data_IF_097423019830
#
_entry.id   IF_097423019830
#
_cell.length_a   1.000
_cell.length_b   1.000
_cell.length_c   1.000
_cell.angle_alpha   90.00
_cell.angle_beta   90.00
_cell.angle_gamma   90.00
#
_symmetry.space_group_name_H-M   'P 1'
#
loop_
_entity.id
_entity.type
_entity.pdbx_description
1 polymer ?
#
# COMPACT_ATOMS: atom_id res chain seq x y z
N UNK A 1 20.78 7.16 25.51
CA UNK A 1 20.34 8.03 25.87
C UNK A 1 19.87 8.64 24.87
N UNK A 2 18.55 9.17 24.08
CA UNK A 2 18.18 9.54 22.75
C UNK A 2 17.90 10.81 22.90
N UNK A 3 19.04 11.91 22.62
CA UNK A 3 18.83 13.52 22.67
C UNK A 3 17.59 13.81 21.60
N UNK A 4 16.64 13.77 22.11
CA UNK A 4 15.40 14.54 21.60
C UNK A 4 15.70 15.43 20.67
N UNK A 5 15.57 15.35 19.02
CA UNK A 5 15.72 16.81 18.27
C UNK A 5 15.20 17.81 19.15
N UNK A 6 15.41 18.90 19.46
CA UNK A 6 14.91 20.41 19.61
C UNK A 6 13.91 20.98 18.05
N UNK A 7 14.02 20.21 17.04
CA UNK A 7 13.52 20.94 15.81
C UNK A 7 12.10 20.87 15.67
N UNK A 8 11.45 19.52 16.66
CA UNK A 8 10.05 18.79 16.97
C UNK A 8 9.53 19.60 17.87
N UNK A 9 10.20 20.48 18.44
CA UNK A 9 9.44 20.80 19.78
C UNK A 9 8.25 22.29 19.47
N UNK A 10 8.64 23.06 18.09
CA UNK A 10 8.19 24.12 17.93
C UNK A 10 7.39 24.32 16.16
N UNK A 11 6.70 23.40 16.00
CA UNK A 11 6.30 22.61 14.67
C UNK A 11 4.72 22.95 15.29
N UNK A 12 3.76 23.77 13.50
CA UNK A 12 2.29 23.64 13.88
C UNK A 12 2.41 22.11 13.94
N UNK A 13 0.90 21.78 14.76
CA UNK A 13 0.26 20.45 15.48
C UNK A 13 0.05 19.39 13.97
N UNK A 14 -0.07 20.00 12.70
CA UNK A 14 -0.17 19.59 11.55
C UNK A 14 0.99 19.00 10.80
N UNK A 15 1.98 19.25 11.11
CA UNK A 15 3.65 19.08 10.75
C UNK A 15 3.99 18.21 11.83
N UNK A 16 3.44 18.50 12.94
CA UNK A 16 4.16 17.58 13.84
C UNK A 16 4.11 16.23 13.88
N UNK A 17 2.59 15.95 13.33
CA UNK A 17 1.77 15.17 13.21
C UNK A 17 2.75 14.10 11.98
N UNK A 18 2.39 14.95 10.98
CA UNK A 18 3.15 14.12 9.78
C UNK A 18 4.50 13.82 10.20
N UNK A 19 5.68 14.21 10.82
CA UNK A 19 7.13 13.80 11.61
C UNK A 19 7.02 12.57 12.05
N UNK A 20 6.05 12.68 12.88
CA UNK A 20 6.19 11.43 13.84
C UNK A 20 5.45 10.63 13.23
N UNK A 21 4.14 10.57 11.96
CA UNK A 21 4.32 9.14 11.20
C UNK A 21 5.61 9.21 10.34
N UNK A 22 6.74 10.12 9.91
CA UNK A 22 7.27 9.48 8.99
C UNK A 22 8.63 9.22 10.11
N UNK A 23 8.45 9.46 11.36
CA UNK A 23 9.92 8.63 12.50
C UNK A 23 9.10 7.23 12.44
N UNK A 24 7.74 7.47 12.97
CA UNK A 24 7.52 5.49 12.85
C UNK A 24 7.44 4.68 11.61
N UNK A 25 7.25 5.16 10.54
CA UNK A 25 7.85 4.32 9.41
C UNK A 25 9.14 4.38 9.22
N UNK A 26 10.10 5.30 9.68
CA UNK A 26 11.71 4.98 9.95
C UNK A 26 12.03 3.76 10.91
N UNK A 27 11.13 3.89 12.21
CA UNK A 27 12.02 2.84 13.13
C UNK A 27 11.30 1.48 13.11
N UNK A 28 10.00 1.36 12.11
CA UNK A 28 9.53 -0.04 11.65
C UNK A 28 11.11 -0.41 10.64
N UNK A 29 10.64 0.16 9.56
CA UNK A 29 12.20 -0.06 9.41
C UNK A 29 13.56 -0.78 9.88
N UNK A 30 14.00 0.23 10.46
CA UNK A 30 14.93 0.31 11.59
C UNK A 30 15.35 -1.18 12.47
N UNK A 31 14.09 -1.32 12.88
CA UNK A 31 14.19 -2.32 13.99
C UNK A 31 13.72 -3.68 12.94
N UNK A 32 13.33 -3.52 12.14
CA UNK A 32 12.92 -5.00 10.94
C UNK A 32 12.00 -5.60 11.36
N UNK A 33 10.75 -4.48 11.58
CA UNK A 33 9.40 -4.83 12.19
C UNK A 33 8.69 -5.60 10.97
N UNK A 34 8.20 -6.52 11.69
CA UNK A 34 7.35 -7.17 10.28
C UNK A 34 5.65 -7.23 10.65
N UNK A 35 4.94 -7.56 9.48
CA UNK A 35 3.45 -7.91 10.01
C UNK A 35 3.16 -8.41 11.14
N UNK A 36 2.33 -8.35 11.74
CA UNK A 36 1.86 -8.46 13.14
C UNK A 36 2.99 -8.41 14.60
N UNK A 37 3.88 -7.63 14.57
CA UNK A 37 4.69 -7.04 15.44
C UNK A 37 4.31 -5.86 15.90
N UNK A 38 4.23 -5.51 17.05
CA UNK A 38 4.06 -4.89 18.36
C UNK A 38 4.69 -3.56 17.99
N UNK A 39 3.87 -2.14 17.85
CA UNK A 39 5.01 -0.89 17.85
C UNK A 39 5.17 -0.72 19.34
N UNK A 40 5.83 0.33 19.70
CA UNK A 40 5.83 0.84 21.20
C UNK A 40 4.51 1.09 21.73
N UNK A 41 4.54 0.79 23.10
CA UNK A 41 3.26 1.88 23.43
C UNK A 41 3.02 3.16 23.00
N UNK A 42 1.43 4.08 23.36
CA UNK A 42 1.59 5.10 23.31
C UNK A 42 2.22 5.95 24.35
N UNK A 43 2.39 5.60 24.81
CA UNK A 43 3.18 6.16 26.10
C UNK A 43 4.36 6.20 26.58
N UNK A 44 5.02 5.49 25.29
CA UNK A 44 6.57 4.99 24.92
C UNK A 44 6.91 5.86 23.78
N UNK A 45 5.92 6.32 23.38
CA UNK A 45 6.01 7.07 21.82
C UNK A 45 5.67 8.43 22.04
N UNK A 46 4.64 8.87 23.15
CA UNK A 46 4.52 10.09 23.91
C UNK A 46 5.95 10.21 24.39
N UNK A 47 6.66 9.89 25.23
CA UNK A 47 8.19 10.16 25.84
C UNK A 47 9.30 9.93 24.69
N UNK A 48 9.05 9.26 23.62
CA UNK A 48 10.34 9.23 23.14
C UNK A 48 9.95 10.89 21.67
N UNK A 49 9.29 10.84 21.60
CA UNK A 49 8.76 12.20 20.38
C UNK A 49 8.69 13.19 21.01
N UNK A 50 8.80 13.51 22.36
CA UNK A 50 8.12 14.40 23.44
C UNK A 50 7.46 15.06 22.88
N UNK A 51 5.88 14.37 22.68
CA UNK A 51 4.28 15.07 21.77
C UNK A 51 3.96 15.10 22.82
N UNK A 52 2.16 15.85 22.54
CA UNK A 52 0.96 15.35 23.42
C UNK A 52 0.76 14.10 23.15
N UNK A 53 -0.54 13.42 23.95
CA UNK A 53 -0.94 12.47 23.20
C UNK A 53 -1.73 12.36 22.19
N UNK A 54 -2.38 13.46 22.23
CA UNK A 54 -3.46 13.98 20.75
C UNK A 54 -2.71 13.59 19.67
N UNK A 55 -1.77 14.70 19.40
CA UNK A 55 -0.54 14.47 18.48
C UNK A 55 -0.19 12.64 17.99
N UNK A 56 0.60 12.35 18.82
CA UNK A 56 0.80 10.20 19.27
C UNK A 56 -0.45 9.82 18.23
N UNK A 57 -1.91 9.90 18.91
CA UNK A 57 -2.81 9.00 18.38
C UNK A 57 -3.28 9.48 17.13
N UNK A 58 -3.09 10.60 16.95
CA UNK A 58 -3.43 11.36 15.45
C UNK A 58 -2.29 10.79 14.39
N UNK A 59 -1.03 10.80 14.59
CA UNK A 59 0.00 10.03 13.67
C UNK A 59 -0.63 8.36 13.81
N UNK A 60 -0.78 7.99 14.45
CA UNK A 60 -1.18 6.28 14.77
C UNK A 60 -2.44 6.10 14.20
N UNK A 61 -3.29 6.99 14.07
CA UNK A 61 -4.35 6.85 13.23
C UNK A 61 -4.10 7.15 11.94
N UNK A 62 -3.47 8.41 11.60
CA UNK A 62 -2.81 8.48 10.18
C UNK A 62 -2.43 6.94 9.40
N UNK A 63 -1.50 6.77 9.93
CA UNK A 63 -0.74 5.19 10.00
C UNK A 63 -1.40 3.92 9.74
N UNK A 64 -2.90 3.84 10.65
CA UNK A 64 -4.23 3.39 10.41
C UNK A 64 -4.73 3.22 8.95
N UNK A 65 -5.32 4.61 8.98
CA UNK A 65 -5.92 4.85 7.38
C UNK A 65 -4.72 4.73 6.14
N UNK A 66 -3.66 4.51 6.21
CA UNK A 66 -2.74 4.50 5.28
C UNK A 66 -2.82 2.69 5.25
N UNK A 67 -3.17 2.36 6.18
CA UNK A 67 -3.06 0.69 6.33
C UNK A 67 -1.32 -0.01 6.78
N UNK A 68 -0.50 0.58 7.28
CA UNK A 68 0.45 0.03 8.06
C UNK A 68 0.24 -0.66 9.05
N UNK A 69 -0.92 0.34 9.81
CA UNK A 69 -0.63 -0.33 11.76
C UNK A 69 -2.01 -0.74 11.21
N UNK A 70 -2.25 -1.25 12.38
CA UNK A 70 -4.28 -1.39 13.38
C UNK A 70 -3.89 -1.56 14.72
N UNK A 71 -5.13 -1.20 15.13
CA UNK A 71 -5.46 -0.65 16.51
C UNK A 71 -6.18 -1.15 17.54
N UNK A 72 -5.42 -2.14 18.35
CA UNK A 72 -6.52 -2.92 19.30
C UNK A 72 -6.65 -2.06 20.14
N UNK A 73 -7.61 -2.46 20.77
CA UNK A 73 -8.01 -2.10 22.08
C UNK A 73 -8.65 -2.93 23.57
N UNK A 74 -8.22 -2.57 24.76
CA UNK A 74 -8.46 -3.89 25.59
C UNK A 74 -7.01 -4.19 25.88
N UNK A 75 -7.10 -5.23 26.85
CA UNK A 75 -6.08 -6.18 27.55
C UNK A 75 -5.18 -6.75 26.02
N UNK A 76 -4.10 -6.31 25.94
CA UNK A 76 -3.30 -6.62 24.97
C UNK A 76 -3.20 -5.81 24.08
N UNK A 77 -4.07 -4.51 23.87
CA UNK A 77 -3.89 -3.58 22.90
C UNK A 77 -3.15 -3.32 22.32
N UNK A 78 -2.92 -2.04 21.69
CA UNK A 78 -1.82 -1.55 21.31
C UNK A 78 -1.80 -1.44 19.33
N UNK A 79 -1.05 -0.60 19.03
CA UNK A 79 -0.72 -0.54 17.28
C UNK A 79 -0.19 -2.17 17.03
N UNK A 80 -0.50 -2.72 16.17
CA UNK A 80 0.73 -3.78 15.74
C UNK A 80 0.98 -3.06 13.94
N UNK A 81 1.73 -3.79 13.34
CA UNK A 81 2.05 -3.99 11.82
C UNK A 81 1.24 -4.74 11.25
N UNK A 82 0.66 -3.97 9.97
CA UNK A 82 -0.63 -4.96 9.34
C UNK A 82 0.29 -4.85 7.80
N UNK A 83 0.20 -5.74 7.07
CA UNK A 83 0.56 -6.68 5.95
C UNK A 83 -0.24 -5.52 4.69
N UNK A 84 0.28 -4.49 4.04
CA UNK A 84 -0.71 -3.82 3.40
C UNK A 84 -1.39 -4.58 2.34
N UNK A 85 -2.61 -4.99 2.04
CA UNK A 85 -3.73 -5.51 0.60
C UNK A 85 -3.32 -4.96 -0.72
N UNK A 86 -2.31 -5.64 -1.49
CA UNK A 86 -1.89 -4.99 -3.03
C UNK A 86 -3.21 -4.37 -3.11
N UNK A 87 -5.14 -4.87 -3.02
CA UNK A 87 -5.97 -4.13 -3.42
C UNK A 87 -5.73 -2.75 -2.61
N UNK A 88 -5.45 -2.41 -1.42
CA UNK A 88 -5.41 -1.25 -1.06
C UNK A 88 -4.27 -0.08 -1.32
N UNK A 89 -3.18 -1.11 -1.63
CA UNK A 89 -1.85 -0.56 -2.88
C UNK A 89 -2.88 0.28 -4.21
N UNK A 90 -3.53 -0.53 -4.95
CA UNK A 90 -4.01 -0.65 -5.96
C UNK A 90 -5.09 0.77 -5.69
N UNK A 91 -5.86 0.44 -4.71
CA UNK A 91 -6.78 1.83 -5.15
C UNK A 91 -6.23 3.16 -4.65
N UNK A 92 -5.27 3.29 -3.95
CA UNK A 92 -4.23 4.42 -3.34
C UNK A 92 -4.15 4.86 -4.76
N UNK A 93 -3.08 4.03 -5.60
CA UNK A 93 -2.33 4.55 -6.80
C UNK A 93 -3.86 4.82 -7.79
N UNK A 94 -4.46 4.01 -7.52
CA UNK A 94 -6.10 4.73 -8.47
C UNK A 94 -6.49 6.19 -8.38
N UNK A 95 -6.66 6.35 -7.04
CA UNK A 95 -7.24 7.49 -6.39
C UNK A 95 -5.70 8.73 -6.79
N UNK A 96 -4.73 8.51 -6.96
CA UNK A 96 -3.40 9.28 -7.19
C UNK A 96 -3.63 9.49 -8.80
N UNK A 97 -3.67 8.39 -9.51
CA UNK A 97 -3.62 8.53 -10.87
C UNK A 97 -4.95 9.37 -11.54
N UNK A 98 -5.65 9.04 -11.07
CA UNK A 98 -7.26 9.85 -11.19
C UNK A 98 -6.99 11.33 -10.88
N UNK A 99 -6.81 11.96 -9.44
CA UNK A 99 -6.30 13.30 -9.40
C UNK A 99 -5.60 13.20 -10.56
N UNK A 100 -4.50 13.13 -10.86
CA UNK A 100 -3.56 13.62 -12.01
C UNK A 100 -4.23 13.55 -13.65
N UNK A 101 -5.55 13.14 -13.48
CA UNK A 101 -6.21 13.40 -15.06
C UNK A 101 -5.29 12.97 -16.14
N UNK A 102 -4.68 11.67 -15.99
CA UNK A 102 -3.81 10.85 -16.93
C UNK A 102 -4.68 10.54 -17.62
N UNK A 103 -4.50 10.89 -19.29
CA UNK A 103 -4.78 10.13 -20.52
C UNK A 103 -4.88 8.44 -20.60
N UNK A 104 -5.62 8.18 -21.40
CA UNK A 104 -5.97 6.67 -21.52
C UNK A 104 -4.40 6.17 -22.31
N UNK A 105 -3.76 7.20 -22.97
CA UNK A 105 -2.87 7.25 -24.31
C UNK A 105 -1.27 7.50 -22.78
N UNK A 106 -1.27 8.05 -21.88
CA UNK A 106 -0.58 8.05 -20.83
C UNK A 106 -0.15 6.50 -19.72
N UNK A 107 -1.21 5.85 -19.93
CA UNK A 107 -1.48 4.45 -19.39
C UNK A 107 -0.89 3.68 -20.22
N UNK A 108 -1.00 3.39 -21.01
CA UNK A 108 -0.32 2.71 -22.53
C UNK A 108 1.01 3.09 -23.02
N UNK A 109 1.52 4.09 -22.73
CA UNK A 109 2.51 4.58 -22.57
C UNK A 109 3.34 3.83 -21.74
N UNK A 110 2.93 4.36 -20.06
CA UNK A 110 3.69 3.39 -18.98
C UNK A 110 3.68 1.64 -19.36
N UNK A 111 2.42 0.74 -19.50
CA UNK A 111 2.10 -0.24 -20.13
C UNK A 111 3.66 -1.00 -21.03
N UNK A 112 3.79 -0.46 -21.99
CA UNK A 112 4.45 -0.46 -23.11
C UNK A 112 5.56 -0.23 -22.61
N UNK A 113 6.03 0.00 -21.41
CA UNK A 113 7.78 0.21 -21.08
C UNK A 113 8.15 -0.97 -19.88
N UNK A 114 6.66 -1.22 -19.31
CA UNK A 114 6.61 -2.22 -18.24
C UNK A 114 6.56 -3.18 -18.33
N UNK A 115 5.44 -3.75 -18.90
CA UNK A 115 5.15 -4.91 -19.41
C UNK A 115 5.96 -6.10 -20.12
N UNK A 116 6.68 -5.72 -20.59
CA UNK A 116 7.91 -6.79 -21.52
C UNK A 116 9.30 -6.99 -19.98
N UNK A 117 9.10 -6.28 -19.45
CA UNK A 117 10.04 -6.20 -18.28
C UNK A 117 9.42 -7.06 -17.11
N UNK A 118 8.22 -7.40 -16.80
CA UNK A 118 7.81 -8.01 -15.98
C UNK A 118 7.71 -9.03 -16.45
N UNK A 119 7.04 -9.32 -17.84
CA UNK A 119 6.85 -10.88 -18.04
C UNK A 119 7.94 -11.53 -18.41
N UNK A 120 8.73 -11.20 -18.64
CA UNK A 120 10.43 -10.97 -18.60
C UNK A 120 10.91 -12.00 -17.32
N UNK A 121 10.65 -11.04 -16.32
CA UNK A 121 10.79 -11.03 -14.71
C UNK A 121 9.60 -13.00 -13.98
N UNK A 122 8.77 -12.81 -14.90
CA UNK A 122 7.87 -13.37 -14.38
C UNK A 122 7.90 -14.98 -14.81
N UNK A 123 8.31 -15.03 -16.32
CA UNK A 123 8.57 -16.31 -16.78
C UNK A 123 9.58 -17.45 -16.06
N UNK A 124 10.68 -17.27 -15.19
CA UNK A 124 11.32 -18.12 -14.90
C UNK A 124 10.30 -18.49 -13.73
N UNK A 125 9.44 -18.56 -13.07
CA UNK A 125 8.76 -18.54 -11.89
C UNK A 125 7.53 -19.24 -11.77
N UNK A 126 6.70 -18.45 -13.33
CA UNK A 126 5.99 -19.25 -13.84
C UNK A 126 5.51 -21.04 -13.38
N UNK A 127 4.65 -20.93 -13.16
CA UNK A 127 4.29 -22.85 -13.17
C UNK A 127 3.28 -22.81 -14.31
N UNK A 128 2.98 -24.40 -14.30
CA UNK A 128 1.88 -25.21 -15.26
C UNK A 128 0.62 -24.59 -14.82
N UNK A 129 0.32 -24.26 -13.59
CA UNK A 129 -1.10 -24.12 -13.17
C UNK A 129 -1.27 -22.62 -13.15
N UNK A 130 -0.25 -21.94 -13.58
CA UNK A 130 -0.15 -20.53 -14.27
C UNK A 130 -0.18 -20.21 -15.15
N UNK A 131 0.49 -20.95 -16.59
CA UNK A 131 0.67 -20.86 -17.28
C UNK A 131 -1.01 -21.79 -17.91
N UNK A 132 -1.97 -22.87 -17.35
CA UNK A 132 -3.06 -22.84 -17.88
C UNK A 132 -3.89 -21.44 -17.46
N UNK A 133 -3.75 -20.81 -16.38
CA UNK A 133 -4.72 -19.75 -16.08
C UNK A 133 -4.81 -18.40 -17.38
N UNK A 134 -3.06 -18.49 -17.50
CA UNK A 134 -3.51 -17.40 -18.87
C UNK A 134 -3.86 -18.16 -20.02
N UNK A 135 -3.59 -19.31 -20.04
CA UNK A 135 -4.23 -19.53 -21.63
C UNK A 135 -5.86 -19.56 -21.50
N UNK A 136 -6.64 -19.57 -20.52
CA UNK A 136 -7.84 -19.37 -19.70
C UNK A 136 -8.44 -18.16 -20.14
N UNK A 137 -7.64 -17.02 -19.34
CA UNK A 137 -8.33 -16.01 -19.75
C UNK A 137 -7.55 -15.06 -21.25
N UNK A 138 -6.90 -15.73 -22.16
CA UNK A 138 -6.80 -14.93 -23.28
C UNK A 138 -7.73 -16.04 -23.80
N UNK A 139 -8.11 -16.92 -23.47
CA UNK A 139 -9.55 -17.65 -24.61
C UNK A 139 -10.58 -16.68 -24.59
N UNK A 140 -10.51 -15.87 -23.96
CA UNK A 140 -11.82 -14.75 -23.65
C UNK A 140 -11.74 -13.82 -24.69
N UNK A 141 -10.67 -13.96 -25.25
CA UNK A 141 -10.38 -12.82 -26.49
C UNK A 141 -10.27 -13.36 -28.09
N UNK A 142 -10.80 -15.13 -27.93
CA UNK A 142 -10.71 -15.75 -29.50
C UNK A 142 -11.95 -15.03 -30.45
N UNK A 143 -12.72 -14.36 -29.57
CA UNK A 143 -14.08 -13.90 -30.63
C UNK A 143 -14.51 -11.81 -30.08
N UNK A 144 -14.85 -11.63 -30.93
CA UNK A 144 -15.88 -10.22 -30.79
C UNK A 144 -16.89 -10.59 -29.26
N UNK A 145 -16.74 -9.82 -28.78
CA UNK A 145 -17.92 -9.32 -27.62
C UNK A 145 -19.04 -9.14 -28.30
N UNK A 146 -20.17 -10.07 -28.29
CA UNK A 146 -21.47 -10.28 -29.17
C UNK A 146 -22.46 -8.96 -28.03
N UNK A 147 -21.99 -8.78 -26.82
CA UNK A 147 -22.93 -7.75 -25.83
C UNK A 147 -22.09 -7.01 -24.99
N UNK A 148 -22.87 -6.30 -24.25
CA UNK A 148 -21.76 -4.94 -23.76
C UNK A 148 -21.47 -5.49 -21.88
N UNK A 149 -22.05 -7.06 -21.85
CA UNK A 149 -21.90 -7.84 -20.62
C UNK A 149 -20.54 -8.40 -20.90
N UNK A 150 -20.33 -8.85 -22.55
CA UNK A 150 -19.54 -9.79 -22.93
C UNK A 150 -17.86 -9.05 -22.80
N UNK A 151 -18.66 -7.91 -23.55
CA UNK A 151 -17.24 -6.53 -23.62
C UNK A 151 -16.79 -6.18 -21.98
N UNK A 152 -17.22 -6.34 -20.99
CA UNK A 152 -17.12 -6.09 -19.85
C UNK A 152 -16.34 -7.20 -19.19
N UNK A 153 -16.86 -8.42 -19.54
CA UNK A 153 -16.09 -9.77 -19.24
C UNK A 153 -14.30 -9.75 -19.71
N UNK A 154 -14.37 -9.55 -20.63
CA UNK A 154 -13.37 -9.25 -21.64
C UNK A 154 -12.41 -8.34 -20.71
N UNK A 155 -13.12 -7.33 -20.73
CA UNK A 155 -11.85 -6.02 -19.90
C UNK A 155 -11.34 -6.17 -18.28
N UNK A 156 -12.52 -7.04 -17.85
CA UNK A 156 -11.77 -7.63 -16.58
C UNK A 156 -10.84 -9.17 -16.40
N UNK A 157 -11.01 -9.91 -17.64
CA UNK A 157 -9.64 -10.82 -17.82
C UNK A 157 -9.07 -10.06 -18.10
N UNK A 158 -8.46 -8.56 -18.81
CA UNK A 158 -7.64 -7.91 -19.13
C UNK A 158 -6.73 -7.97 -17.99
N UNK A 159 -7.24 -6.92 -16.55
CA UNK A 159 -6.87 -7.41 -15.30
C UNK A 159 -6.73 -8.30 -14.78
N UNK A 160 -7.27 -9.08 -14.94
CA UNK A 160 -7.15 -10.89 -14.24
C UNK A 160 -5.66 -11.36 -14.84
N UNK A 161 -5.01 -11.08 -16.19
CA UNK A 161 -4.19 -11.54 -16.60
C UNK A 161 -2.80 -10.88 -16.32
N UNK A 162 -2.57 -9.59 -15.90
CA UNK A 162 -1.60 -8.85 -15.28
C UNK A 162 -1.64 -9.24 -13.59
N UNK A 163 -2.61 -9.99 -13.25
CA UNK A 163 -2.27 -10.91 -11.39
C UNK A 163 -1.98 -12.31 -11.41
N UNK A 164 -1.41 -12.77 -12.74
CA UNK A 164 -1.10 -14.22 -12.60
C UNK A 164 0.26 -14.13 -12.59
#
# INVERSE_FOLDING_TARGET
>A
MNEIDPALTDLPRRKRTDEIVDAIKRMIVEHGLAPGDRLPQERDLITQFAASKGTVREALKALEVQGLISVRTGPGGGAFIERMSEGRAMSLLSNFLFAKNLSIANIYEMRKALEPLVAASATPHIDEAGLNRLEAIISVYDHEPADATERWNQRMAELDFHGV
#
